data_IF_257201954787
#
_entry.id   IF_257201954787
#
_cell.length_a   1.000
_cell.length_b   1.000
_cell.length_c   1.000
_cell.angle_alpha   90.00
_cell.angle_beta   90.00
_cell.angle_gamma   90.00
#
_symmetry.space_group_name_H-M   'P 1'
#
loop_
_entity.id
_entity.type
_entity.pdbx_description
1 polymer ?
#
# COMPACT_ATOMS: atom_id res chain seq x y z
N UNK A 1 2.77 0.90 21.57
CA UNK A 1 3.38 0.33 20.66
C UNK A 1 2.38 1.61 19.39
N UNK A 2 2.82 1.84 18.46
CA UNK A 2 2.14 2.68 17.51
C UNK A 2 1.47 2.34 16.24
N UNK A 3 0.68 2.86 15.51
CA UNK A 3 -0.13 2.29 14.59
C UNK A 3 0.54 2.90 13.36
N UNK A 4 1.16 2.50 11.83
CA UNK A 4 1.45 2.82 11.01
C UNK A 4 0.09 2.99 10.32
N UNK A 5 0.05 4.27 9.43
CA UNK A 5 -0.86 3.94 8.25
C UNK A 5 -0.09 3.66 6.64
N UNK A 6 -0.19 3.00 6.34
CA UNK A 6 0.81 2.17 4.93
C UNK A 6 -0.09 2.41 3.90
N UNK A 7 0.64 3.82 3.05
CA UNK A 7 0.27 3.77 1.70
C UNK A 7 1.11 3.16 0.95
N UNK A 8 0.59 2.39 0.49
CA UNK A 8 1.23 1.28 -0.85
C UNK A 8 0.96 1.72 -2.22
N UNK A 9 1.95 2.28 -2.81
CA UNK A 9 2.08 1.97 -4.50
C UNK A 9 0.67 3.09 -5.26
N UNK A 10 0.54 4.34 -4.44
CA UNK A 10 -0.55 5.94 -4.75
C UNK A 10 0.53 5.91 -5.84
N UNK A 11 1.47 5.59 -7.07
CA UNK A 11 2.17 6.16 -7.97
C UNK A 11 1.13 6.18 -8.94
N UNK A 12 1.96 7.87 -9.78
CA UNK A 12 1.53 8.31 -11.22
C UNK A 12 1.85 6.96 -12.04
N UNK A 13 2.34 6.13 -12.16
CA UNK A 13 2.61 4.82 -13.32
C UNK A 13 0.89 4.02 -13.06
N UNK A 14 0.80 3.83 -11.86
CA UNK A 14 -0.35 2.98 -11.09
C UNK A 14 -1.77 3.77 -11.32
N UNK A 15 -1.33 4.76 -11.39
CA UNK A 15 -2.75 5.91 -11.15
C UNK A 15 -3.58 5.98 -12.86
N UNK A 16 -2.85 6.39 -13.54
CA UNK A 16 -2.73 7.29 -14.86
C UNK A 16 -1.79 6.85 -16.25
N UNK A 17 -0.74 6.44 -15.39
CA UNK A 17 0.80 5.85 -16.32
C UNK A 17 0.85 4.44 -16.93
N UNK A 18 1.76 4.15 -17.19
CA UNK A 18 2.28 2.66 -17.27
C UNK A 18 1.18 1.65 -17.31
N UNK A 19 0.90 1.37 -16.19
CA UNK A 19 -0.13 0.40 -15.71
C UNK A 19 -0.82 1.39 -14.91
N UNK A 20 -1.74 1.74 -15.56
CA UNK A 20 -2.90 2.39 -14.72
C UNK A 20 -4.24 1.89 -14.22
N UNK A 21 -4.30 1.97 -13.18
CA UNK A 21 -5.41 1.32 -12.92
C UNK A 21 -7.12 2.27 -12.55
N UNK A 22 -8.08 2.09 -13.38
CA UNK A 22 -8.98 2.57 -13.22
C UNK A 22 -9.35 2.82 -11.94
N UNK A 23 -9.45 1.64 -11.11
CA UNK A 23 -9.79 1.36 -9.72
C UNK A 23 -9.09 2.56 -8.53
N UNK A 24 -7.85 3.01 -9.61
CA UNK A 24 -6.97 3.76 -7.66
C UNK A 24 -7.61 5.04 -7.76
N UNK A 25 -8.07 6.08 -8.43
CA UNK A 25 -8.63 7.24 -8.75
C UNK A 25 -9.60 7.36 -7.58
N UNK A 26 -10.61 6.65 -7.37
CA UNK A 26 -11.40 6.63 -6.63
C UNK A 26 -11.80 6.64 -5.25
N UNK A 27 -11.05 5.96 -4.82
CA UNK A 27 -9.48 5.48 -3.48
C UNK A 27 -8.61 7.09 -3.23
N UNK A 28 -8.24 7.64 -3.82
CA UNK A 28 -7.54 8.61 -3.36
C UNK A 28 -8.19 9.77 -2.39
N UNK A 29 -9.18 10.10 -2.36
CA UNK A 29 -10.00 10.78 -1.19
C UNK A 29 -9.81 10.29 0.26
N UNK A 30 -10.03 8.47 0.52
CA UNK A 30 -10.34 7.81 1.49
C UNK A 30 -9.02 8.01 1.95
N UNK A 31 -8.08 7.76 0.94
CA UNK A 31 -6.39 7.49 1.71
C UNK A 31 -5.80 8.84 2.28
N UNK A 32 -6.36 9.96 1.28
CA UNK A 32 -5.87 11.30 2.35
C UNK A 32 -6.97 11.84 3.29
N UNK A 33 -7.87 11.24 3.29
CA UNK A 33 -8.71 11.89 4.87
C UNK A 33 -8.00 11.02 5.70
N UNK A 34 -7.73 9.54 5.68
CA UNK A 34 -7.19 8.46 6.58
C UNK A 34 -5.79 8.77 6.96
N UNK A 35 -4.90 9.34 5.67
CA UNK A 35 -3.57 10.15 6.27
C UNK A 35 -3.65 11.44 7.14
N UNK A 36 -4.76 12.43 6.54
CA UNK A 36 -4.59 13.65 7.29
C UNK A 36 -5.00 13.31 9.06
N UNK A 37 -5.81 12.24 9.39
CA UNK A 37 -6.33 11.66 10.42
C UNK A 37 -5.32 10.80 11.17
N UNK A 38 -4.14 10.07 10.68
CA UNK A 38 -3.37 9.34 11.52
C UNK A 38 -2.28 10.69 11.95
N UNK A 39 -2.24 11.64 10.61
CA UNK A 39 -0.95 12.63 11.18
C UNK A 39 -1.47 13.16 12.18
N UNK A 40 -2.78 13.79 12.37
CA UNK A 40 -3.14 13.97 13.67
C UNK A 40 -3.50 13.57 15.20
N UNK A 41 -2.72 12.21 15.00
CA UNK A 41 -2.39 11.36 16.17
C UNK A 41 -1.04 11.06 16.79
N UNK A 42 -0.65 11.04 18.16
CA UNK A 42 0.63 11.32 18.21
C UNK A 42 1.02 9.58 18.42
N UNK A 43 0.49 8.88 18.58
CA UNK A 43 0.31 7.00 18.60
C UNK A 43 0.64 7.02 16.99
N UNK A 44 0.23 7.71 15.86
CA UNK A 44 0.28 7.31 14.66
C UNK A 44 1.82 7.36 13.59
N UNK A 45 1.89 7.08 12.82
CA UNK A 45 2.54 7.07 11.62
C UNK A 45 2.27 6.75 10.31
N UNK A 46 2.63 8.02 9.35
CA UNK A 46 2.38 7.80 8.12
C UNK A 46 3.32 7.38 6.98
N UNK A 47 3.46 6.05 6.84
CA UNK A 47 4.43 5.42 5.92
C UNK A 47 4.24 5.30 4.17
N UNK A 48 4.92 5.68 3.38
CA UNK A 48 4.60 5.54 2.04
C UNK A 48 5.71 4.09 1.83
N UNK A 49 5.46 3.12 1.07
CA UNK A 49 6.01 1.79 0.25
C UNK A 49 5.41 1.82 -0.68
N UNK A 50 6.72 2.27 -1.23
CA UNK A 50 6.41 2.27 -2.83
C UNK A 50 7.22 2.03 -3.86
N UNK A 51 7.09 1.05 -4.77
CA UNK A 51 7.91 0.92 -5.97
C UNK A 51 8.69 2.10 -6.64
N UNK A 52 10.34 1.65 -6.53
CA UNK A 52 11.31 2.27 -7.09
C UNK A 52 12.32 1.58 -7.84
N UNK A 53 12.16 0.90 -8.87
CA UNK A 53 12.94 -0.57 -9.79
C UNK A 53 13.54 0.84 -9.97
N UNK A 54 14.96 -0.60 -10.35
CA UNK A 54 15.74 -0.70 -11.07
C UNK A 54 16.49 -1.04 -12.16
N UNK A 55 17.14 -0.96 -13.49
CA UNK A 55 17.12 -1.72 -14.05
C UNK A 55 17.16 -2.95 -14.30
N UNK A 56 16.39 -3.71 -14.60
CA UNK A 56 16.92 -5.47 -14.67
C UNK A 56 15.84 -6.33 -13.38
N UNK A 57 15.23 -5.67 -12.94
CA UNK A 57 13.69 -6.07 -11.89
C UNK A 57 13.28 -6.78 -12.51
N UNK A 58 13.14 -7.99 -11.34
CA UNK A 58 12.22 -8.94 -12.16
C UNK A 58 10.87 -8.82 -12.84
N UNK A 59 10.54 -7.89 -11.86
CA UNK A 59 9.19 -7.54 -12.21
C UNK A 59 8.70 -7.09 -13.06
N UNK A 60 9.83 -6.42 -14.14
CA UNK A 60 9.29 -5.27 -15.68
C UNK A 60 9.52 -7.38 -16.35
N UNK A 61 9.55 -8.07 -16.13
CA UNK A 61 9.79 -9.72 -16.73
C UNK A 61 8.07 -9.56 -17.01
N UNK A 62 7.05 -9.27 -16.01
CA UNK A 62 5.46 -9.52 -15.87
C UNK A 62 4.98 -8.36 -16.29
N UNK A 63 5.25 -6.92 -15.91
CA UNK A 63 4.89 -6.01 -16.37
C UNK A 63 5.01 -4.62 -17.20
N UNK A 64 6.76 -5.82 -17.86
CA UNK A 64 7.12 -4.15 -18.46
C UNK A 64 8.10 -3.18 -17.30
N UNK A 65 8.09 -2.08 -17.78
CA UNK A 65 9.52 -0.97 -17.03
C UNK A 65 7.90 -0.48 -16.66
N UNK A 66 7.99 0.12 -15.26
CA UNK A 66 7.09 0.85 -14.63
C UNK A 66 8.10 1.15 -12.84
N UNK A 67 7.53 2.30 -12.62
CA UNK A 67 7.57 3.18 -11.48
C UNK A 67 9.60 2.87 -11.22
N UNK A 68 10.01 3.46 -12.29
CA UNK A 68 11.49 3.50 -12.02
C UNK A 68 11.93 4.44 -11.35
N UNK A 69 12.98 3.92 -10.45
CA UNK A 69 13.24 5.07 -9.35
C UNK A 69 13.82 6.58 -9.82
N UNK A 70 13.22 7.82 -9.66
CA UNK A 70 13.66 8.92 -9.63
C UNK A 70 13.01 9.15 -11.03
N UNK A 71 11.87 8.71 -11.66
CA UNK A 71 11.31 8.27 -12.79
C UNK A 71 9.91 9.29 -12.50
N UNK A 72 8.74 10.33 -13.44
CA UNK A 72 7.44 10.89 -12.96
C UNK A 72 6.95 9.44 -12.35
N UNK A 73 7.22 8.63 -13.13
CA UNK A 73 6.19 7.54 -13.06
C UNK A 73 5.81 7.07 -11.56
N UNK A 74 6.93 7.16 -10.80
CA UNK A 74 7.56 6.43 -9.36
C UNK A 74 7.30 7.56 -8.63
N UNK A 75 6.75 9.14 -8.74
CA UNK A 75 6.55 9.86 -7.91
C UNK A 75 4.91 9.69 -7.37
N UNK A 76 4.70 9.83 -5.94
CA UNK A 76 3.69 9.66 -5.66
C UNK A 76 2.45 10.88 -6.52
N UNK A 77 1.44 10.27 -6.33
CA UNK A 77 -0.01 11.15 -7.37
C UNK A 77 0.16 12.61 -6.61
N UNK A 78 -0.10 13.58 -6.73
CA UNK A 78 0.11 14.77 -6.23
C UNK A 78 -1.01 14.82 -5.07
N UNK A 79 -2.06 14.52 -4.82
CA UNK A 79 -2.77 14.31 -3.90
C UNK A 79 -2.38 13.92 -2.72
N UNK A 80 -1.55 13.10 -2.89
CA UNK A 80 -1.67 11.87 -1.79
C UNK A 80 -0.02 12.34 -1.32
N UNK A 81 0.65 13.24 -2.08
CA UNK A 81 2.29 13.33 -1.53
C UNK A 81 2.57 13.56 -0.42
N UNK A 82 3.80 12.54 0.35
CA UNK A 82 4.29 12.51 1.51
C UNK A 82 4.80 14.21 2.05
N UNK A 83 4.20 13.78 3.36
CA UNK A 83 5.17 15.53 3.85
C UNK A 83 6.04 14.98 4.86
N UNK A 84 7.38 16.03 5.12
CA UNK A 84 8.42 16.31 6.30
C UNK A 84 8.53 15.14 6.77
N UNK A 85 7.22 15.29 7.67
CA UNK A 85 7.69 14.17 8.85
C UNK A 85 7.17 12.73 8.59
N UNK A 86 6.51 12.31 7.07
CA UNK A 86 5.86 10.95 6.74
C UNK A 86 7.52 9.95 6.34
N UNK A 87 7.44 8.87 6.65
CA UNK A 87 8.38 8.01 6.47
C UNK A 87 8.27 7.39 4.63
N UNK A 88 9.05 7.27 4.19
CA UNK A 88 9.29 7.08 2.46
C UNK A 88 10.09 5.57 2.55
N UNK A 89 9.46 4.63 2.27
CA UNK A 89 10.30 3.19 2.16
C UNK A 89 9.97 3.04 0.67
N UNK A 90 11.21 3.09 -0.48
CA UNK A 90 11.48 2.48 -1.33
C UNK A 90 11.32 1.23 -1.23
N UNK A 91 10.60 0.75 -2.56
CA UNK A 91 10.62 -0.95 -2.64
C UNK A 91 10.88 -1.31 -4.00
N UNK A 92 11.31 -2.63 -4.06
CA UNK A 92 11.69 -3.49 -5.73
C UNK A 92 10.79 -4.51 -5.64
N UNK A 93 10.08 -4.99 -4.62
CA UNK A 93 9.30 -6.19 -4.94
C UNK A 93 8.02 -5.76 -4.08
N UNK A 94 7.07 -6.72 -4.44
CA UNK A 94 5.92 -6.73 -3.94
C UNK A 94 5.51 -6.40 -2.26
N UNK A 95 6.26 -6.90 -1.33
CA UNK A 95 6.52 -6.54 -0.18
C UNK A 95 7.15 -5.29 0.23
N UNK A 96 6.71 -4.76 1.12
CA UNK A 96 7.10 -3.44 1.59
C UNK A 96 8.32 -3.83 2.36
N UNK A 97 8.27 -5.07 2.96
CA UNK A 97 9.40 -5.53 3.77
C UNK A 97 10.71 -5.99 2.93
N UNK A 98 10.27 -6.48 1.73
CA UNK A 98 11.44 -7.25 1.04
C UNK A 98 12.84 -6.27 1.14
N UNK A 99 14.31 -6.25 1.24
CA UNK A 99 15.36 -5.57 1.31
C UNK A 99 15.34 -3.99 1.43
N UNK A 100 14.01 -3.89 1.82
CA UNK A 100 13.87 -2.39 2.38
C UNK A 100 14.34 -2.45 4.06
N UNK A 101 14.30 -0.92 4.69
CA UNK A 101 14.11 -0.51 5.71
C UNK A 101 13.23 -0.74 7.00
N UNK A 102 11.68 -1.11 6.38
CA UNK A 102 10.90 -1.22 6.54
C UNK A 102 10.60 -2.17 8.40
N UNK A 103 11.10 -2.87 8.59
CA UNK A 103 11.71 -4.14 9.53
C UNK A 103 12.22 -3.06 10.49
N UNK A 104 12.93 -2.35 10.18
CA UNK A 104 13.76 -1.55 11.39
C UNK A 104 13.58 -0.52 11.78
N UNK A 105 12.66 0.30 10.80
CA UNK A 105 11.81 1.21 10.76
C UNK A 105 10.44 0.95 11.44
N UNK A 106 9.94 -0.21 11.94
CA UNK A 106 9.03 -0.93 12.74
C UNK A 106 9.38 -0.93 13.96
N UNK A 107 10.82 -1.29 14.27
CA UNK A 107 11.28 -1.23 15.47
C UNK A 107 11.68 -0.21 16.21
N UNK A 108 12.68 1.02 15.34
CA UNK A 108 12.29 1.95 16.07
C UNK A 108 11.38 2.84 16.43
N UNK A 109 10.32 3.38 15.34
CA UNK A 109 8.82 3.32 15.61
C UNK A 109 8.21 2.64 16.99
N UNK A 110 8.84 1.67 17.08
CA UNK A 110 7.41 0.98 17.60
C UNK A 110 6.28 1.24 17.43
N UNK A 111 6.73 0.50 16.22
CA UNK A 111 5.00 -0.34 15.03
C UNK A 111 4.85 -1.51 15.94
N UNK A 112 3.13 -1.53 16.15
CA UNK A 112 2.44 -2.49 16.78
C UNK A 112 1.73 -2.92 15.41
N UNK A 113 1.08 -2.57 14.83
CA UNK A 113 -0.21 -2.65 14.42
C UNK A 113 0.20 -1.68 12.88
N UNK A 114 -0.69 -2.12 11.79
CA UNK A 114 -0.17 -1.55 10.40
C UNK A 114 -1.79 -1.26 9.96
N UNK A 115 -2.51 -0.04 9.62
CA UNK A 115 -3.18 -0.13 8.53
C UNK A 115 -3.28 -0.18 6.88
N UNK A 116 -3.32 -0.91 6.00
CA UNK A 116 -3.31 -0.81 4.56
C UNK A 116 -4.04 -0.67 3.93
N UNK A 117 -3.61 0.76 3.16
CA UNK A 117 -4.55 1.27 2.10
C UNK A 117 -3.29 1.44 0.86
N UNK A 118 -4.40 1.87 -0.36
CA UNK A 118 -3.43 1.57 -1.59
C UNK A 118 -3.52 0.19 -2.27
N UNK A 119 -2.62 -0.33 -3.44
CA UNK A 119 -2.44 -0.95 -4.21
C UNK A 119 -1.60 -1.61 -4.56
N UNK A 120 -1.50 -2.71 -5.07
CA UNK A 120 -3.15 -3.71 -4.91
C UNK A 120 -3.46 -4.43 -3.84
N UNK A 121 -4.48 -4.99 -3.56
CA UNK A 121 -4.76 -5.27 -2.39
C UNK A 121 -4.46 -7.16 -2.65
N UNK A 122 -4.49 -7.47 -3.94
CA UNK A 122 -3.90 -8.73 -3.97
C UNK A 122 -2.79 -9.16 -4.44
N UNK A 123 -1.66 -7.93 -4.47
CA UNK A 123 -0.36 -7.91 -4.46
C UNK A 123 0.63 -7.22 -3.81
N UNK A 124 0.42 -6.17 -4.20
CA UNK A 124 2.03 -5.58 -3.06
C UNK A 124 0.94 -4.96 -1.51
N UNK A 125 -0.11 -5.01 -1.01
CA UNK A 125 -0.72 -5.36 0.21
C UNK A 125 -1.15 -6.49 0.71
N UNK A 126 -1.11 -7.74 -0.35
CA UNK A 126 -1.21 -8.85 -0.34
C UNK A 126 0.40 -9.29 0.42
N UNK A 127 1.06 -9.00 -0.09
CA UNK A 127 2.49 -9.64 0.20
C UNK A 127 2.86 -8.62 1.53
N UNK A 128 2.94 -7.45 1.68
CA UNK A 128 3.62 -6.56 2.67
C UNK A 128 2.56 -6.82 3.94
N UNK A 129 1.25 -6.97 4.07
CA UNK A 129 0.29 -7.97 4.78
C UNK A 129 0.87 -9.30 5.43
N UNK A 130 1.67 -10.77 4.42
CA UNK A 130 1.96 -11.34 4.50
C UNK A 130 3.38 -11.22 5.70
N UNK A 131 4.03 -10.41 5.29
CA UNK A 131 5.33 -10.25 6.02
C UNK A 131 5.43 -9.57 7.55
N UNK A 132 3.86 -8.40 7.54
CA UNK A 132 3.76 -8.18 8.63
C UNK A 132 2.85 -9.23 9.45
N UNK A 133 2.22 -10.30 9.06
CA UNK A 133 1.72 -11.55 9.84
C UNK A 133 2.92 -12.33 10.51
N UNK A 134 4.07 -12.40 9.57
CA UNK A 134 5.16 -13.33 9.99
C UNK A 134 6.44 -12.60 11.11
N UNK A 135 5.70 -11.23 11.47
CA UNK A 135 6.47 -10.22 12.41
C UNK A 135 5.70 -10.38 13.56
N UNK A 136 4.64 -10.57 13.41
CA UNK A 136 3.45 -10.66 14.74
C UNK A 136 2.55 -9.18 14.80
N UNK A 137 3.12 -8.55 13.89
CA UNK A 137 2.27 -7.10 13.90
C UNK A 137 0.73 -6.73 13.21
N UNK A 138 0.37 -6.13 14.02
CA UNK A 138 -1.33 -6.84 13.58
C UNK A 138 -1.45 -5.75 12.70
N UNK A 139 -2.51 -6.55 11.41
CA UNK A 139 -3.27 -5.50 10.16
C UNK A 139 -4.39 -5.68 10.12
N UNK A 140 -4.64 -4.44 9.70
CA UNK A 140 -5.88 -3.91 9.03
C UNK A 140 -6.12 -3.21 8.03
N UNK A 141 -6.56 -4.01 7.43
CA UNK A 141 -7.11 -3.96 5.38
C UNK A 141 -7.67 -2.64 5.27
N UNK A 142 -8.14 -1.66 4.61
CA UNK A 142 -9.05 -0.78 4.51
C UNK A 142 -9.99 -0.92 3.53
N UNK A 143 -10.75 -1.37 3.28
CA UNK A 143 -11.81 -2.38 2.35
C UNK A 143 -11.79 -1.04 0.92
N UNK A 144 -12.63 -0.04 1.12
CA UNK A 144 -12.97 1.06 0.60
C UNK A 144 -11.42 2.09 -0.01
N UNK A 145 -10.35 1.88 0.69
CA UNK A 145 -9.34 2.73 0.58
C UNK A 145 -8.14 1.91 -0.10
N UNK A 146 -8.67 0.38 -0.34
CA UNK A 146 -7.83 -0.73 -1.44
C UNK A 146 -8.11 -0.75 -2.48
N UNK A 147 -7.60 -1.20 -3.48
CA UNK A 147 -8.33 -1.99 -4.66
C UNK A 147 -7.48 -3.16 -5.92
N UNK A 148 -7.88 -4.09 -6.53
CA UNK A 148 -7.19 -4.96 -7.25
C UNK A 148 -6.62 -4.08 -8.44
N UNK A 149 -5.86 -5.11 -9.17
CA UNK A 149 -6.00 -4.27 -10.42
C UNK A 149 -6.81 -4.46 -11.65
N UNK A 150 -7.99 -3.53 -11.89
CA UNK A 150 -8.57 -3.85 -12.90
C UNK A 150 -8.59 -4.19 -14.01
N UNK A 151 -7.39 -3.89 -15.14
CA UNK A 151 -7.20 -4.47 -15.88
C UNK A 151 -6.97 -6.10 -15.98
N UNK A 152 -6.74 -6.85 -14.75
CA UNK A 152 -6.58 -7.64 -14.28
C UNK A 152 -7.77 -9.06 -13.60
N UNK A 153 -8.68 -7.99 -13.70
CA UNK A 153 -10.02 -8.71 -12.92
C UNK A 153 -10.94 -8.47 -14.22
N UNK A 154 -11.16 -7.67 -14.97
CA UNK A 154 -11.99 -7.81 -16.13
C UNK A 154 -13.19 -7.28 -16.20
N UNK A 155 -14.34 -8.39 -16.11
CA UNK A 155 -15.99 -7.98 -15.41
C UNK A 155 -16.33 -8.44 -14.20
N UNK A 156 -15.48 -9.18 -13.86
CA UNK A 156 -15.46 -9.59 -12.11
C UNK A 156 -14.39 -8.84 -10.97
N UNK A 157 -14.29 -7.08 -11.44
CA UNK A 157 -13.27 -6.44 -10.75
C UNK A 157 -14.14 -6.61 -8.67
N UNK A 158 -15.55 -6.84 -8.69
CA UNK A 158 -15.68 -6.75 -7.39
C UNK A 158 -15.18 -7.97 -6.63
N UNK A 159 -15.63 -9.09 -7.42
CA UNK A 159 -15.33 -10.53 -7.06
C UNK A 159 -14.08 -10.65 -6.52
N UNK A 160 -13.33 -9.97 -7.12
CA UNK A 160 -11.48 -10.38 -7.27
C UNK A 160 -11.45 -9.72 -5.79
N UNK A 161 -11.61 -8.39 -5.37
CA UNK A 161 -11.74 -7.59 -4.52
C UNK A 161 -11.89 -8.40 -3.22
N UNK A 162 -13.05 -8.59 -3.71
CA UNK A 162 -13.35 -9.56 -2.46
C UNK A 162 -12.59 -10.52 -1.54
N UNK A 163 -12.47 -11.31 -3.00
CA UNK A 163 -11.80 -12.73 -2.64
C UNK A 163 -10.49 -12.59 -1.83
N UNK A 164 -9.34 -11.26 -2.67
CA UNK A 164 -8.47 -10.51 -1.71
C UNK A 164 -8.40 -10.62 -0.65
N UNK A 165 -9.75 -9.52 -0.67
CA UNK A 165 -9.50 -9.06 1.73
C UNK A 165 -10.07 -10.58 1.86
N UNK A 166 -11.28 -11.35 1.71
CA UNK A 166 -11.33 -12.40 2.20
C UNK A 166 -10.01 -13.51 2.26
N UNK A 167 -9.44 -13.91 1.71
CA UNK A 167 -8.09 -13.85 1.62
C UNK A 167 -6.86 -13.63 2.89
N UNK A 168 -7.25 -12.42 2.96
CA UNK A 168 -6.13 -11.53 4.16
C UNK A 168 -6.86 -11.64 5.32
N UNK A 169 -7.96 -11.67 5.38
CA UNK A 169 -8.48 -11.99 6.76
C UNK A 169 -8.87 -13.65 6.97
N UNK A 170 -8.66 -14.09 6.23
CA UNK A 170 -8.63 -15.96 6.84
C UNK A 170 -7.49 -16.50 7.09
N UNK A 171 -6.18 -16.26 6.26
CA UNK A 171 -4.69 -16.70 6.39
C UNK A 171 -4.15 -15.64 6.88
N UNK A 172 -4.20 -14.54 7.08
CA UNK A 172 -3.53 -13.71 7.16
C UNK A 172 -3.91 -13.02 9.55
N UNK A 173 -4.94 -12.77 9.21
CA UNK A 173 -5.71 -13.01 10.61
C UNK A 173 -6.02 -11.10 10.28
N UNK A 174 -6.12 -10.57 9.65
CA UNK A 174 -5.93 -8.88 8.80
C UNK A 174 -7.78 -8.90 9.77
N UNK A 175 -7.81 -7.68 9.93
CA UNK A 175 -9.03 -6.95 10.24
C UNK A 175 -9.18 -6.68 8.85
N UNK A 176 -10.60 -6.67 8.49
CA UNK A 176 -10.86 -5.96 6.87
C UNK A 176 -11.88 -4.74 7.69
N UNK A 177 -11.56 -3.97 7.54
CA UNK A 177 -12.57 -2.59 7.80
C UNK A 177 -12.74 -1.46 6.71
N UNK A 178 -13.79 -0.26 6.72
CA UNK A 178 -14.32 0.74 6.69
C UNK A 178 -13.32 1.78 6.84
N UNK A 179 -13.13 2.99 6.32
CA UNK A 179 -12.63 3.95 6.78
C UNK A 179 -13.00 4.70 7.35
N UNK A 180 -14.53 4.75 7.15
CA UNK A 180 -15.18 5.43 8.40
C UNK A 180 -15.08 4.89 9.83
N UNK A 181 -14.10 3.99 9.98
CA UNK A 181 -14.22 3.38 11.76
C UNK A 181 -12.79 3.57 12.17
N UNK A 182 -11.86 4.77 11.06
CA UNK A 182 -10.78 5.39 11.63
C UNK A 182 -10.31 6.71 11.53
N UNK A 183 -12.23 7.16 11.02
CA UNK A 183 -12.40 8.96 10.78
C UNK A 183 -12.97 9.20 11.85
#
# INVERSE_FOLDING_TARGET
MKTALVVLDMLNDFVDGTLANTAAKPIIGQIDELAEAARSRDDWVVVYANDAHQPGDLEFEVFGEHAVAGSYGAEVVPELAPREDDIVVPKRYYSAFTQTDLDATCRVHNIGKMVVVGQHTDCCCRHTTYDAFLRGIEVAVVSDATCVFAPLAGDDYDGRQQRALEYLSTFYKSEVIDSSQLL
#
